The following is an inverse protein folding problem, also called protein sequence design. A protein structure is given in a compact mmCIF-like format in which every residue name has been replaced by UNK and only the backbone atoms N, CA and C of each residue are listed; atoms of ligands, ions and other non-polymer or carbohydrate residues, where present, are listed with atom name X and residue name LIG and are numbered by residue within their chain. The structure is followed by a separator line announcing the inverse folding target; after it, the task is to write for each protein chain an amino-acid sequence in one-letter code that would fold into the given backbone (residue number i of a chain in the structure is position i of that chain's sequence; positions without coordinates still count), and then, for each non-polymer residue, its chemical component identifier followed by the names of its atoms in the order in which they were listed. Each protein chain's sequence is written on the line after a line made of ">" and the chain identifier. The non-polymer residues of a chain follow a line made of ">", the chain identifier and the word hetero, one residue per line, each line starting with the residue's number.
data_IF_154049248927
#
_entry.id   IF_154049248927
#
_cell.length_a   1.000
_cell.length_b   1.000
_cell.length_c   1.000
_cell.angle_alpha   90.00
_cell.angle_beta   90.00
_cell.angle_gamma   90.00
#
_symmetry.space_group_name_H-M   'P 1'
#
loop_
_entity.id
_entity.type
_entity.pdbx_description
1 polymer ?
#
# COMPACT_ATOMS: atom_id res chain seq x y z
N UNK A 1 30.05 -14.86 0.67
CA UNK A 1 29.72 -15.71 1.84
C UNK A 1 29.57 -15.06 3.01
N UNK A 2 28.48 -14.31 3.69
CA UNK A 2 27.76 -14.14 4.77
C UNK A 2 26.87 -14.65 5.20
N UNK A 3 26.83 -15.42 6.15
CA UNK A 3 25.61 -15.90 6.93
C UNK A 3 25.45 -17.27 6.30
N UNK A 4 25.38 -18.66 6.91
CA UNK A 4 24.60 -19.66 6.53
C UNK A 4 23.23 -20.04 7.48
N UNK A 5 22.74 -19.17 6.94
CA UNK A 5 21.15 -19.31 7.47
C UNK A 5 20.70 -20.53 6.49
N UNK A 6 19.77 -21.48 7.18
CA UNK A 6 19.38 -22.41 6.94
C UNK A 6 18.65 -21.72 5.54
N UNK A 7 18.87 -22.61 4.18
CA UNK A 7 18.31 -22.28 2.74
C UNK A 7 16.58 -22.06 3.11
N UNK A 8 16.09 -20.74 2.59
CA UNK A 8 15.34 -20.25 2.81
C UNK A 8 14.17 -21.79 2.23
N UNK A 9 13.36 -22.24 3.07
CA UNK A 9 13.02 -23.55 2.20
C UNK A 9 11.45 -22.92 1.39
N UNK A 10 11.52 -21.19 1.20
CA UNK A 10 11.06 -21.45 -0.36
C UNK A 10 11.38 -21.42 -1.21
N UNK A 11 13.09 -21.59 -1.37
CA UNK A 11 13.79 -21.82 -2.49
C UNK A 11 13.44 -23.56 -3.13
N UNK A 12 13.48 -24.07 -1.95
CA UNK A 12 13.44 -25.26 -2.59
C UNK A 12 12.06 -26.31 -2.91
N UNK A 13 10.22 -25.51 -1.64
CA UNK A 13 9.49 -26.11 -1.69
C UNK A 13 8.45 -25.43 -2.42
N UNK A 14 7.88 -25.84 -3.72
CA UNK A 14 7.52 -24.81 -4.47
C UNK A 14 6.53 -24.08 -3.99
N UNK A 15 5.46 -25.31 -3.06
CA UNK A 15 4.51 -24.54 -3.08
C UNK A 15 4.18 -23.08 -2.05
N UNK A 16 5.47 -22.95 -1.04
CA UNK A 16 5.79 -22.23 0.24
C UNK A 16 6.26 -20.79 -0.75
N UNK A 17 6.81 -20.97 -1.68
CA UNK A 17 7.19 -19.79 -2.77
C UNK A 17 5.96 -19.69 -3.49
N UNK A 18 5.16 -19.98 -4.01
CA UNK A 18 3.69 -19.59 -4.80
C UNK A 18 3.22 -18.99 -3.55
N UNK A 19 3.04 -19.67 -2.31
CA UNK A 19 1.72 -19.29 -1.43
C UNK A 19 2.55 -17.89 -0.70
N UNK A 20 3.84 -17.35 -0.67
CA UNK A 20 4.75 -16.21 -0.26
C UNK A 20 4.45 -15.15 -1.06
N UNK A 21 5.05 -15.72 -2.48
CA UNK A 21 4.60 -14.51 -3.43
C UNK A 21 2.97 -13.95 -3.37
N UNK A 22 2.20 -14.94 -3.39
CA UNK A 22 0.20 -14.48 -3.64
C UNK A 22 0.36 -13.61 -2.31
N UNK A 23 0.66 -13.95 -1.05
CA UNK A 23 0.70 -13.30 0.34
C UNK A 23 0.86 -11.84 -0.24
N UNK A 24 2.34 -11.78 -0.65
CA UNK A 24 2.99 -10.72 -0.55
C UNK A 24 2.38 -9.48 -1.61
N UNK A 25 1.76 -10.03 -3.30
CA UNK A 25 1.59 -9.45 -4.18
C UNK A 25 -0.22 -8.61 -3.39
N UNK A 26 -1.11 -9.94 -2.91
CA UNK A 26 -2.51 -9.69 -2.37
C UNK A 26 -2.18 -8.74 -1.45
N UNK A 27 -1.66 -9.11 -0.31
CA UNK A 27 -1.75 -8.19 0.67
C UNK A 27 -1.16 -6.74 0.30
N UNK A 28 -0.66 -6.45 -0.88
CA UNK A 28 -0.18 -5.09 -0.74
C UNK A 28 -1.14 -4.34 -2.17
N UNK A 29 -1.69 -5.02 -2.58
CA UNK A 29 -2.94 -4.72 -3.27
C UNK A 29 -4.15 -4.17 -2.69
N UNK A 30 -4.02 -5.34 -1.58
CA UNK A 30 -4.84 -4.49 -0.45
C UNK A 30 -4.83 -3.51 0.19
N UNK A 31 -3.65 -3.09 0.59
CA UNK A 31 -3.61 -2.13 1.13
C UNK A 31 -3.36 -0.68 0.38
N UNK A 32 -3.01 -1.09 -1.12
CA UNK A 32 -3.04 0.15 -1.64
C UNK A 32 -4.75 0.55 -2.09
N UNK A 33 -5.82 -0.39 -2.37
CA UNK A 33 -7.01 -0.26 -2.60
C UNK A 33 -7.68 0.39 -1.10
N UNK A 34 -7.14 -0.36 -0.27
CA UNK A 34 -7.46 0.60 1.34
C UNK A 34 -7.22 2.30 1.73
N UNK A 35 -6.40 2.60 0.97
CA UNK A 35 -6.23 3.78 0.90
C UNK A 35 -6.55 4.16 -0.23
N UNK A 36 -7.07 4.09 -1.49
CA UNK A 36 -8.31 4.67 -2.57
C UNK A 36 -9.46 4.73 -1.71
N UNK A 37 -10.17 3.82 -0.74
CA UNK A 37 -10.83 3.75 -0.12
C UNK A 37 -11.00 4.81 0.93
N UNK A 38 -9.83 4.84 1.79
CA UNK A 38 -9.92 6.09 2.66
C UNK A 38 -9.85 7.73 1.76
N UNK A 39 -8.90 7.66 0.60
CA UNK A 39 -9.36 8.87 0.56
C UNK A 39 -10.90 9.39 -0.40
N UNK A 40 -11.58 8.25 -0.89
CA UNK A 40 -13.24 8.15 -1.29
C UNK A 40 -14.02 8.50 0.22
N UNK A 41 -14.03 8.07 1.25
CA UNK A 41 -14.17 7.49 2.15
C UNK A 41 -14.28 9.25 2.70
N UNK A 42 -12.84 9.96 2.81
CA UNK A 42 -12.72 11.60 3.43
C UNK A 42 -13.57 12.27 2.06
N UNK A 43 -13.79 12.35 1.01
CA UNK A 43 -14.17 12.63 -0.12
C UNK A 43 -15.87 13.06 0.28
N UNK A 44 -16.06 11.82 0.40
CA UNK A 44 -17.55 11.77 0.97
C UNK A 44 -18.10 12.65 1.97
N UNK A 45 -16.99 12.36 3.68
CA UNK A 45 -17.52 13.21 4.36
C UNK A 45 -17.20 14.85 3.96
N UNK A 46 -16.30 15.24 2.98
CA UNK A 46 -15.88 16.50 2.73
C UNK A 46 -17.53 17.26 1.67
N UNK A 47 -18.20 16.35 0.92
CA UNK A 47 -19.02 16.84 0.18
C UNK A 47 -20.36 17.37 0.98
N UNK A 48 -21.02 18.48 -0.20
CA UNK A 48 -21.66 19.44 0.69
C UNK A 48 -23.09 18.36 0.16
N UNK A 49 -23.33 17.71 -0.16
CA UNK A 49 -24.24 16.59 -0.28
C UNK A 49 -24.64 15.98 0.54
N UNK A 50 -25.90 16.00 1.20
CA UNK A 50 -26.37 14.88 2.02
C UNK A 50 -26.34 13.31 1.33
N UNK A 51 -26.92 13.21 0.40
CA UNK A 51 -26.94 12.40 -0.21
C UNK A 51 -25.74 11.24 -0.55
N UNK A 52 -24.23 12.12 -0.57
CA UNK A 52 -22.96 11.88 -1.21
C UNK A 52 -22.50 11.67 0.17
N UNK A 53 -22.98 12.14 1.78
CA UNK A 53 -22.45 11.87 2.90
C UNK A 53 -23.27 10.53 3.44
N UNK A 54 -24.21 10.13 3.25
CA UNK A 54 -25.07 9.27 3.60
C UNK A 54 -24.11 7.54 2.97
N UNK A 55 -23.46 7.88 1.71
CA UNK A 55 -23.05 6.64 1.28
C UNK A 55 -21.92 6.30 2.26
N UNK A 56 -21.31 7.41 2.96
CA UNK A 56 -19.94 6.88 4.12
C UNK A 56 -20.83 6.38 5.35
N UNK A 57 -21.32 5.42 5.33
CA UNK A 57 -21.68 4.45 6.60
C UNK A 57 -20.65 3.37 6.98
N UNK A 58 -20.67 3.06 7.82
CA UNK A 58 -19.22 2.31 8.23
C UNK A 58 -20.30 0.59 7.66
N UNK A 59 -21.41 0.75 7.51
CA UNK A 59 -21.89 -0.76 6.91
C UNK A 59 -21.36 -1.02 5.17
N UNK A 60 -21.34 0.55 4.51
CA UNK A 60 -20.76 0.14 3.47
C UNK A 60 -19.34 0.20 3.21
N UNK A 61 -18.49 0.69 4.11
CA UNK A 61 -16.89 0.39 4.76
C UNK A 61 -16.67 -0.58 4.41
N UNK A 62 -17.36 -1.05 5.66
CA UNK A 62 -17.26 -2.52 5.64
C UNK A 62 -17.44 -3.48 4.50
N UNK A 63 -18.52 -3.37 3.86
CA UNK A 63 -18.46 -4.52 2.81
C UNK A 63 -17.57 -3.54 1.49
N UNK A 64 -17.61 -2.26 1.20
CA UNK A 64 -16.15 -2.30 0.33
C UNK A 64 -14.94 -2.66 0.67
N UNK A 65 -14.51 -3.24 1.78
CA UNK A 65 -13.56 -3.59 2.09
C UNK A 65 -13.00 -5.28 2.26
N UNK A 66 -14.54 -5.45 2.06
CA UNK A 66 -14.54 -7.02 1.99
C UNK A 66 -14.11 -7.34 0.19
N UNK A 67 -15.13 -6.51 -0.28
CA UNK A 67 -15.12 -6.53 -2.01
C UNK A 67 -13.78 -6.45 -2.40
N UNK A 68 -12.77 -5.34 -1.51
CA UNK A 68 -11.55 -5.59 -2.17
C UNK A 68 -10.65 -6.56 -2.01
N UNK A 69 -10.54 -7.48 -0.43
CA UNK A 69 -10.26 -8.57 -0.33
C UNK A 69 -10.43 -9.65 -0.79
N UNK A 70 -11.98 -9.66 -1.69
CA UNK A 70 -11.69 -10.70 -2.30
C UNK A 70 -11.76 -10.70 -3.78
N UNK A 71 -11.89 -9.33 -4.71
CA UNK A 71 -11.46 -8.26 -5.85
C UNK A 71 -9.30 -8.82 -5.71
N UNK A 72 -8.51 -8.63 -4.75
CA UNK A 72 -7.47 -9.30 -4.46
C UNK A 72 -7.31 -10.76 -4.81
N UNK A 73 -7.89 -11.33 -3.80
CA UNK A 73 -7.17 -12.85 -4.07
C UNK A 73 -7.91 -13.13 -5.33
N UNK A 74 -9.02 -13.05 -6.14
CA UNK A 74 -9.17 -13.26 -7.03
C UNK A 74 -8.05 -12.86 -8.60
N UNK A 75 -7.48 -11.44 -8.26
CA UNK A 75 -6.99 -10.95 -9.28
C UNK A 75 -4.95 -11.31 -9.13
N UNK A 76 -5.03 -12.21 -8.22
CA UNK A 76 -3.85 -12.42 -7.46
C UNK A 76 -3.47 -13.94 -7.96
N UNK A 77 -5.02 -14.88 -8.27
CA UNK A 77 -4.81 -16.46 -7.69
C UNK A 77 -4.45 -17.18 -8.99
N UNK A 78 -3.99 -16.26 -9.77
CA UNK A 78 -3.05 -16.99 -11.24
C UNK A 78 -1.41 -17.39 -10.77
N UNK A 79 -0.96 -16.37 -10.08
CA UNK A 79 0.24 -16.60 -9.45
C UNK A 79 0.69 -17.91 -8.71
N UNK A 80 -0.13 -18.63 -8.52
CA UNK A 80 0.14 -20.18 -8.30
C UNK A 80 0.16 -21.04 -9.44
N UNK A 81 -0.33 -20.27 -10.17
CA UNK A 81 -0.10 -21.07 -11.81
C UNK A 81 1.26 -20.66 -12.03
N UNK A 82 1.51 -19.46 -12.51
CA UNK A 82 2.65 -18.56 -12.95
C UNK A 82 4.04 -18.41 -12.27
N UNK A 83 4.14 -18.67 -10.95
CA UNK A 83 5.26 -19.43 -10.35
C UNK A 83 5.91 -20.77 -10.31
N UNK A 84 7.01 -20.90 -10.49
CA UNK A 84 7.67 -21.89 -10.26
C UNK A 84 9.07 -21.82 -9.30
N UNK A 85 8.95 -23.10 -8.89
CA UNK A 85 10.37 -22.98 -7.77
C UNK A 85 11.58 -24.09 -8.41
N UNK A 86 13.07 -23.28 -8.07
CA UNK A 86 14.37 -24.37 -8.57
C UNK A 86 14.38 -24.41 -10.34
N UNK A 87 13.72 -22.80 -10.84
CA UNK A 87 14.15 -22.89 -12.02
C UNK A 87 15.42 -22.61 -12.80
N UNK A 88 16.21 -23.87 -13.32
CA UNK A 88 17.54 -23.23 -13.79
C UNK A 88 17.65 -22.40 -14.82
N UNK A 89 18.58 -21.46 -14.27
CA UNK A 89 19.06 -19.92 -15.23
C UNK A 89 17.69 -18.83 -15.18
N UNK A 90 17.44 -19.28 -13.51
CA UNK A 90 16.41 -17.94 -13.84
C UNK A 90 17.14 -17.13 -12.55
N UNK A 91 17.06 -15.81 -12.40
CA UNK A 91 17.51 -14.83 -12.02
C UNK A 91 17.62 -15.08 -10.29
N UNK A 92 16.24 -15.56 -10.22
CA UNK A 92 16.06 -15.83 -9.12
C UNK A 92 15.13 -17.73 -8.39
N UNK A 93 15.54 -18.14 -7.64
CA UNK A 93 14.87 -19.42 -7.13
C UNK A 93 13.48 -19.66 -6.96
N UNK A 94 12.79 -18.55 -7.08
CA UNK A 94 11.23 -19.09 -7.33
C UNK A 94 11.31 -17.64 -8.68
N UNK A 95 10.38 -17.81 -9.65
CA UNK A 95 10.37 -16.91 -10.69
C UNK A 95 9.41 -17.46 -11.49
N UNK A 96 8.92 -16.70 -12.40
CA UNK A 96 7.72 -17.02 -13.62
C UNK A 96 8.26 -17.57 -14.36
N UNK A 97 7.57 -19.25 -14.40
CA UNK A 97 7.84 -19.88 -15.61
C UNK A 97 7.85 -19.45 -16.89
N UNK A 98 7.29 -18.30 -17.83
CA UNK A 98 7.09 -17.80 -18.64
C UNK A 98 7.21 -16.43 -19.02
N UNK A 99 7.35 -16.35 -20.08
CA UNK A 99 7.35 -14.74 -20.64
C UNK A 99 6.15 -14.01 -20.59
N UNK A 100 5.17 -15.22 -21.33
CA UNK A 100 3.66 -14.30 -20.87
C UNK A 100 3.10 -14.48 -19.37
N UNK A 101 4.00 -15.34 -18.83
CA UNK A 101 3.64 -15.00 -17.31
C UNK A 101 4.06 -13.83 -16.41
N UNK A 102 5.24 -13.21 -17.38
CA UNK A 102 5.87 -12.44 -16.18
C UNK A 102 5.48 -11.05 -16.84
N UNK A 103 5.10 -10.85 -18.21
CA UNK A 103 4.13 -9.59 -18.85
C UNK A 103 3.08 -9.59 -17.78
N UNK A 104 2.21 -10.69 -17.94
CA UNK A 104 0.80 -10.47 -17.40
C UNK A 104 1.09 -10.02 -15.68
N UNK A 105 2.12 -10.66 -15.27
CA UNK A 105 2.41 -10.13 -13.63
C UNK A 105 2.62 -8.72 -13.68
N UNK A 106 3.64 -8.67 -14.19
CA UNK A 106 4.46 -7.22 -13.99
C UNK A 106 3.24 -6.08 -14.68
N UNK A 107 2.67 -6.40 -15.79
CA UNK A 107 1.45 -5.29 -15.93
C UNK A 107 0.34 -5.44 -15.44
N UNK A 108 -0.35 -6.63 -14.56
CA UNK A 108 -0.81 -6.37 -13.42
C UNK A 108 -0.51 -5.56 -12.25
N UNK A 109 0.82 -5.75 -11.60
CA UNK A 109 0.79 -5.06 -10.97
C UNK A 109 1.19 -3.33 -10.83
N UNK A 110 1.59 -3.59 -12.23
CA UNK A 110 2.02 -1.87 -12.19
C UNK A 110 0.70 -1.20 -12.79
N UNK A 111 -0.11 -1.63 -13.54
CA UNK A 111 -1.38 -0.84 -13.68
C UNK A 111 -2.44 -0.82 -12.20
N UNK A 112 -2.79 -2.17 -11.76
CA UNK A 112 -3.65 -2.30 -11.15
C UNK A 112 -3.24 -2.14 -9.42
N UNK A 113 -2.07 -2.19 -9.25
CA UNK A 113 -1.32 -2.26 -7.79
C UNK A 113 -1.01 -0.38 -7.25
N UNK A 114 -0.03 -0.33 -8.44
CA UNK A 114 0.58 1.07 -8.82
C UNK A 114 -0.30 2.40 -9.01
N UNK A 115 -0.53 2.14 -10.54
CA UNK A 115 -1.12 3.52 -11.10
C UNK A 115 -2.52 3.71 -10.90
N UNK A 116 -3.00 2.93 -11.48
CA UNK A 116 -4.36 3.04 -11.00
C UNK A 116 -4.69 3.51 -9.89
N UNK A 117 -4.54 2.83 -8.68
CA UNK A 117 -5.23 3.87 -7.49
C UNK A 117 -4.14 4.81 -6.92
N UNK A 118 -2.91 4.91 -7.43
CA UNK A 118 -2.16 6.43 -7.58
C UNK A 118 -3.05 7.57 -7.86
N UNK A 119 -3.54 7.28 -9.60
CA UNK A 119 -4.26 8.18 -9.83
C UNK A 119 -5.47 8.24 -9.56
N UNK A 120 -6.33 7.22 -8.78
CA UNK A 120 -7.65 7.42 -8.01
C UNK A 120 -7.57 7.96 -6.56
N UNK A 121 -6.31 8.05 -5.98
CA UNK A 121 -6.05 8.22 -4.61
C UNK A 121 -5.43 10.06 -4.67
N UNK A 122 -5.03 10.63 -5.95
CA UNK A 122 -4.81 11.86 -6.62
C UNK A 122 -5.64 12.57 -6.95
N UNK A 123 -6.62 11.85 -7.54
CA UNK A 123 -8.10 12.66 -8.16
C UNK A 123 -9.04 13.06 -6.56
N UNK A 124 -9.31 12.14 -6.21
CA UNK A 124 -10.35 12.07 -4.98
C UNK A 124 -9.56 13.26 -4.12
N UNK A 125 -8.26 12.87 -3.70
CA UNK A 125 -7.61 14.30 -2.83
C UNK A 125 -7.90 15.34 -3.35
N UNK A 126 -7.21 15.91 -4.37
CA UNK A 126 -7.97 17.06 -5.49
C UNK A 126 -9.23 17.23 -5.04
N UNK A 127 -10.39 16.55 -5.34
CA UNK A 127 -11.46 17.07 -5.01
C UNK A 127 -12.15 16.89 -3.45
N UNK A 128 -11.10 16.43 -2.82
CA UNK A 128 -11.86 16.43 -1.11
C UNK A 128 -11.27 18.25 -0.69
N UNK A 129 -10.22 18.63 -1.73
CA UNK A 129 -9.38 20.34 -1.01
C UNK A 129 -10.07 21.30 -1.78
N UNK A 130 -10.92 20.56 -3.07
CA UNK A 130 -11.89 21.87 -3.83
C UNK A 130 -13.02 21.64 -3.20
N UNK A 131 -13.63 20.89 -2.72
CA UNK A 131 -14.82 20.86 -1.52
C UNK A 131 -14.38 21.30 -0.05
N UNK A 132 -13.26 21.23 0.27
CA UNK A 132 -12.57 22.03 1.28
C UNK A 132 -12.84 23.23 1.27
N UNK A 133 -12.46 23.72 0.53
CA UNK A 133 -12.45 25.72 0.04
C UNK A 133 -13.65 25.43 0.09
N UNK A 134 -14.91 24.96 -0.74
CA UNK A 134 -15.84 25.47 -0.90
C UNK A 134 -16.63 25.68 0.59
N UNK A 135 -16.35 24.71 1.20
CA UNK A 135 -16.79 24.42 2.57
C UNK A 135 -16.94 25.46 3.39
N UNK A 136 -15.44 25.93 3.51
CA UNK A 136 -14.79 26.77 4.44
C UNK A 136 -15.39 27.86 4.10
N UNK A 137 -15.79 28.58 2.92
CA UNK A 137 -16.56 30.37 2.49
C UNK A 137 -17.62 30.12 3.14
N UNK A 138 -18.19 28.84 3.12
CA UNK A 138 -19.82 28.40 4.04
C UNK A 138 -19.80 29.01 5.35
N UNK A 139 -18.35 27.90 6.47
CA UNK A 139 -18.57 27.93 7.78
C UNK A 139 -17.70 29.38 8.20
N UNK A 140 -17.02 30.34 7.10
CA UNK A 140 -16.83 31.48 7.03
C UNK A 140 -17.90 32.55 8.94
N UNK A 141 -19.18 31.63 8.44
CA UNK A 141 -20.62 32.54 8.42
C UNK A 141 -20.98 31.70 10.02
N UNK A 142 -20.34 30.72 10.77
CA UNK A 142 -20.95 29.64 11.59
C UNK A 142 -20.11 29.69 12.86
N UNK A 143 -18.47 30.09 12.95
CA UNK A 143 -18.10 30.53 14.43
C UNK A 143 -17.16 28.99 14.49
N UNK A 144 -17.50 27.71 14.18
CA UNK A 144 -16.72 26.60 14.41
C UNK A 144 -15.00 26.51 13.59
N UNK A 145 -14.32 26.91 14.23
CA UNK A 145 -13.29 26.93 14.24
C UNK A 145 -12.52 25.30 14.65
N UNK A 146 -12.61 24.74 16.11
CA UNK A 146 -11.96 23.68 16.26
C UNK A 146 -11.80 22.51 14.99
N UNK A 147 -13.75 22.36 14.34
CA UNK A 147 -13.14 21.28 13.46
C UNK A 147 -12.24 21.25 12.17
N UNK A 148 -11.84 22.75 11.95
CA UNK A 148 -11.09 22.98 10.36
C UNK A 148 -9.58 22.93 10.98
N UNK A 149 -9.01 22.87 12.10
CA UNK A 149 -7.97 22.28 12.48
C UNK A 149 -7.14 20.99 12.11
N UNK A 150 -8.64 20.23 12.84
CA UNK A 150 -8.17 18.80 12.86
C UNK A 150 -8.41 18.42 11.31
N UNK A 151 -9.54 18.93 10.45
CA UNK A 151 -9.52 17.98 8.78
C UNK A 151 -8.55 18.77 8.15
N UNK A 152 -7.98 19.90 8.08
CA UNK A 152 -6.59 20.30 7.89
C UNK A 152 -5.35 19.65 7.84
N UNK A 153 -5.06 19.11 9.29
CA UNK A 153 -4.32 17.78 9.78
C UNK A 153 -4.18 16.82 8.74
N UNK A 154 -5.87 16.32 8.95
CA UNK A 154 -6.32 14.91 8.14
C UNK A 154 -5.70 15.48 6.64
N UNK A 155 -5.98 16.58 5.98
CA UNK A 155 -5.61 16.40 4.64
C UNK A 155 -4.15 16.69 4.37
N UNK A 156 -3.77 17.13 4.96
CA UNK A 156 -1.84 17.51 4.73
C UNK A 156 -1.55 15.60 5.21
N UNK A 157 -1.84 15.32 6.30
CA UNK A 157 -1.65 14.23 6.55
C UNK A 157 -1.78 12.74 5.15
N UNK A 158 -2.60 13.25 4.22
CA UNK A 158 -3.21 12.23 3.02
C UNK A 158 -2.23 12.76 2.08
N UNK A 159 -1.63 14.06 2.04
CA UNK A 159 -1.28 14.61 1.13
C UNK A 159 0.02 13.82 0.86
N UNK A 160 0.60 14.05 2.42
CA UNK A 160 2.23 13.29 2.73
C UNK A 160 2.51 11.88 2.42
N UNK A 161 1.71 11.19 2.43
CA UNK A 161 1.26 9.76 2.21
C UNK A 161 1.40 9.42 0.92
N UNK A 162 0.39 10.58 0.31
CA UNK A 162 0.10 9.61 -1.23
C UNK A 162 1.66 10.14 -1.73
N UNK A 163 2.56 11.36 -1.83
CA UNK A 163 3.54 12.11 -2.47
C UNK A 163 4.27 10.63 -1.88
N UNK A 164 5.01 10.59 -0.44
CA UNK A 164 6.16 9.29 -0.06
C UNK A 164 5.76 8.27 -0.70
N UNK A 165 4.22 7.66 -0.57
CA UNK A 165 3.89 6.49 -1.22
C UNK A 165 4.28 6.21 -3.03
N UNK A 166 3.79 7.24 -3.40
CA UNK A 166 4.25 7.37 -4.92
C UNK A 166 5.84 7.64 -5.42
N UNK A 167 6.62 8.37 -4.15
CA UNK A 167 8.25 8.73 -4.62
C UNK A 167 8.75 6.97 -4.12
N UNK A 168 8.70 6.15 -3.35
CA UNK A 168 8.52 4.86 -2.75
C UNK A 168 8.75 3.78 -4.10
N UNK A 169 7.48 4.02 -4.42
CA UNK A 169 6.50 2.72 -5.65
C UNK A 169 6.86 2.36 -6.88
N UNK A 170 6.85 4.14 -7.52
CA UNK A 170 6.86 4.18 -9.21
C UNK A 170 8.13 3.98 -9.22
N UNK A 171 9.05 4.32 -8.86
CA UNK A 171 10.61 3.57 -9.54
C UNK A 171 10.09 2.22 -9.69
N UNK A 172 9.72 1.36 -8.80
CA UNK A 172 9.51 -0.46 -9.21
C UNK A 172 8.37 -0.65 -10.23
N UNK A 173 7.53 0.35 -10.08
CA UNK A 173 6.49 0.27 -11.08
C UNK A 173 7.44 0.32 -12.55
N UNK A 174 7.94 1.46 -12.79
CA UNK A 174 8.76 1.93 -13.93
C UNK A 174 9.83 0.79 -14.59
N UNK A 175 10.50 0.13 -13.63
CA UNK A 175 11.53 -0.82 -13.70
C UNK A 175 10.94 -2.60 -14.18
N UNK A 176 9.43 -2.64 -13.14
CA UNK A 176 8.99 -3.78 -13.96
C UNK A 176 7.90 -3.66 -15.43
N UNK A 177 7.70 -2.64 -15.50
CA UNK A 177 7.09 -2.22 -16.47
C UNK A 177 8.54 -1.92 -18.03
N UNK A 178 9.33 -1.86 -17.73
CA UNK A 178 10.39 -1.70 -18.79
C UNK A 178 11.28 -3.02 -18.88
N UNK A 179 11.25 -4.11 -17.95
CA UNK A 179 11.77 -5.26 -18.10
C UNK A 179 10.58 -6.10 -18.97
N UNK A 180 9.30 -5.94 -18.74
CA UNK A 180 8.19 -6.85 -19.61
C UNK A 180 8.24 -6.13 -20.78
N UNK A 181 8.76 -5.20 -21.68
CA UNK A 181 8.78 -4.93 -23.08
C UNK A 181 10.12 -5.17 -23.53
N UNK A 182 11.10 -4.63 -22.94
CA UNK A 182 12.66 -4.92 -22.99
C UNK A 182 12.87 -6.24 -23.19
N UNK A 183 13.33 -7.45 -24.27
CA UNK A 183 13.95 -8.54 -24.77
C UNK A 183 15.43 -8.66 -24.16
N UNK A 184 15.97 -9.46 -23.40
CA UNK A 184 16.76 -8.87 -22.25
C UNK A 184 17.96 -10.24 -22.94
N UNK A 185 18.56 -10.17 -23.82
CA UNK A 185 19.93 -10.40 -24.48
C UNK A 185 21.08 -9.70 -22.97
N UNK A 186 20.82 -9.59 -22.11
CA UNK A 186 22.01 -9.09 -21.03
C UNK A 186 23.57 -10.12 -20.62
N UNK A 187 24.00 -8.99 -20.96
CA UNK A 187 25.41 -9.61 -20.32
C UNK A 187 25.09 -9.38 -18.61
N UNK A 188 26.34 -10.82 -18.02
CA UNK A 188 26.38 -10.89 -16.63
C UNK A 188 26.68 -9.90 -16.09
N UNK A 189 27.15 -8.92 -16.33
CA UNK A 189 26.94 -7.29 -15.31
C UNK A 189 25.99 -6.93 -15.78
N UNK A 190 25.33 -6.75 -16.43
CA UNK A 190 24.03 -6.40 -16.72
C UNK A 190 22.95 -6.63 -15.78
N UNK A 191 22.68 -7.85 -15.60
CA UNK A 191 21.83 -8.70 -15.04
C UNK A 191 22.35 -8.62 -13.39
N UNK A 192 23.28 -8.50 -13.17
CA UNK A 192 23.70 -8.10 -11.41
C UNK A 192 23.48 -6.86 -11.15
N UNK A 193 23.40 -6.10 -12.18
CA UNK A 193 22.39 -4.39 -11.50
C UNK A 193 21.38 -4.37 -11.57
N UNK A 194 20.69 -5.24 -12.72
CA UNK A 194 19.73 -5.17 -12.45
C UNK A 194 19.02 -6.07 -11.43
N UNK A 195 19.78 -6.77 -10.68
CA UNK A 195 19.19 -7.67 -9.45
C UNK A 195 19.14 -6.61 -8.23
N UNK A 196 20.31 -6.06 -8.21
CA UNK A 196 21.36 -5.09 -6.91
C UNK A 196 19.96 -3.89 -7.61
N UNK A 197 19.35 -3.22 -8.07
CA UNK A 197 18.61 -1.93 -8.53
C UNK A 197 17.05 -2.72 -7.69
N UNK A 198 16.73 -3.54 -8.51
CA UNK A 198 15.82 -4.60 -8.18
C UNK A 198 15.14 -4.97 -6.50
N UNK A 199 16.46 -5.17 -6.16
CA UNK A 199 16.68 -5.41 -4.29
C UNK A 199 16.17 -4.02 -3.61
N UNK A 200 16.89 -3.04 -4.19
CA UNK A 200 16.99 -1.96 -3.59
C UNK A 200 15.43 -1.05 -3.66
N UNK A 201 14.69 -1.21 -5.24
CA UNK A 201 13.26 -0.94 -5.19
C UNK A 201 12.43 -1.84 -4.26
N UNK A 202 12.75 -3.06 -4.37
CA UNK A 202 12.22 -3.90 -3.76
C UNK A 202 11.83 -3.30 -2.06
N UNK A 203 13.03 -2.97 -1.61
CA UNK A 203 13.48 -2.73 0.23
C UNK A 203 12.56 -1.42 -0.03
N UNK A 204 12.17 -0.61 -0.87
CA UNK A 204 12.20 0.96 -0.89
C UNK A 204 10.40 0.56 -0.99
N UNK A 205 9.63 -0.61 -1.91
CA UNK A 205 8.25 -0.69 -1.59
C UNK A 205 8.14 -1.49 -0.02
N UNK A 206 8.65 -2.07 0.52
CA UNK A 206 8.61 -2.65 2.12
C UNK A 206 8.12 -1.44 2.88
N UNK A 207 9.16 -0.71 2.96
CA UNK A 207 9.24 0.69 3.31
C UNK A 207 8.23 1.86 3.12
N UNK A 208 7.82 1.59 2.27
CA UNK A 208 6.86 1.98 1.83
C UNK A 208 4.80 1.88 2.44
N UNK A 209 5.12 0.40 3.07
CA UNK A 209 4.22 -0.45 3.58
C UNK A 209 4.13 -0.30 5.28
N UNK A 210 5.64 -0.01 5.44
CA UNK A 210 5.42 0.26 6.98
C UNK A 210 5.21 1.87 7.33
N UNK A 211 5.40 2.76 6.20
CA UNK A 211 5.62 4.63 6.54
C UNK A 211 3.96 4.59 7.06
N UNK A 212 2.59 3.86 6.90
CA UNK A 212 1.67 4.90 7.32
C UNK A 212 1.67 4.91 8.88
N UNK A 213 2.04 4.00 9.88
CA UNK A 213 2.34 3.58 11.33
C UNK A 213 3.07 4.62 11.55
N UNK A 214 4.34 5.03 11.12
CA UNK A 214 5.02 6.30 10.77
C UNK A 214 4.66 7.58 11.00
N UNK A 215 3.67 7.48 9.55
CA UNK A 215 3.59 8.98 9.04
C UNK A 215 2.05 9.12 10.17
N UNK A 216 1.11 8.61 10.78
CA UNK A 216 0.13 8.76 11.76
C UNK A 216 0.19 8.72 13.26
N UNK A 217 1.36 8.73 13.50
CA UNK A 217 2.02 8.55 14.67
C UNK A 217 2.73 9.74 14.86
N UNK A 218 3.68 10.07 14.14
CA UNK A 218 4.93 11.20 13.81
C UNK A 218 3.70 12.48 13.51
N UNK A 219 3.20 12.46 11.96
CA UNK A 219 2.39 13.59 11.98
C UNK A 219 0.68 13.67 12.17
N UNK A 220 -0.18 12.85 12.66
CA UNK A 220 -0.80 12.85 13.85
C UNK A 220 -1.00 13.66 15.20
N UNK A 221 0.19 14.03 15.20
CA UNK A 221 0.38 14.82 16.67
C UNK A 221 -0.26 14.59 17.76
N UNK A 222 -0.87 15.44 18.93
CA UNK A 222 -1.59 15.04 20.32
C UNK A 222 -2.56 13.97 19.88
N UNK A 223 -3.46 14.14 18.44
CA UNK A 223 -4.55 13.25 18.41
C UNK A 223 -4.37 12.26 18.61
N UNK A 224 -3.17 11.86 18.42
CA UNK A 224 -3.20 9.75 18.38
C UNK A 224 -2.10 9.80 19.29
N UNK A 225 -0.90 10.63 19.97
CA UNK A 225 0.06 10.22 20.69
C UNK A 225 -0.70 10.16 21.78
N UNK A 226 -1.61 11.01 22.67
CA UNK A 226 -2.26 10.95 23.65
C UNK A 226 -3.36 9.27 23.67
N UNK A 227 -3.85 8.98 23.29
CA UNK A 227 -4.38 7.68 23.23
C UNK A 227 -3.02 6.61 23.26
N UNK A 228 -2.33 6.68 21.97
CA UNK A 228 -1.50 5.71 22.33
C UNK A 228 -0.51 5.78 24.06
N UNK A 229 -0.08 6.77 24.08
CA UNK A 229 0.48 7.08 25.56
C UNK A 229 -0.57 6.49 26.87
N UNK A 230 -1.91 6.89 26.56
CA UNK A 230 -3.17 6.61 27.48
C UNK A 230 -2.51 5.02 27.63
N UNK A 231 -2.75 4.25 26.60
CA UNK A 231 -2.64 2.44 26.27
C UNK A 231 -1.92 1.91 27.08
N UNK A 232 -0.62 2.67 26.64
CA UNK A 232 0.99 2.41 27.07
C UNK A 232 0.83 1.93 28.73
N UNK A 233 0.38 3.30 29.34
CA UNK A 233 -0.05 3.44 30.68
C UNK A 233 -0.67 2.74 31.27
N UNK A 234 -2.30 2.37 30.81
CA UNK A 234 -2.88 1.30 31.13
C UNK A 234 -2.55 -0.27 31.30
N UNK A 235 -1.70 -0.62 30.22
CA UNK A 235 -0.67 -1.75 30.09
C UNK A 235 0.45 -2.00 31.41
N UNK A 236 1.14 -0.73 31.32
CA UNK A 236 2.12 -0.81 32.67
C UNK A 236 1.36 -1.13 34.12
N UNK A 237 0.24 -0.52 34.03
CA UNK A 237 -0.29 -0.59 35.17
C UNK A 237 -1.06 -1.66 35.53
N UNK A 238 -1.54 -2.38 34.05
CA UNK A 238 -2.02 -3.44 34.20
C UNK A 238 -1.32 -4.65 34.55
N UNK A 239 0.39 -4.58 34.29
CA UNK A 239 1.13 -5.48 34.62
C UNK A 239 2.02 -5.35 35.72
N UNK A 240 2.11 -4.19 36.50
CA UNK A 240 2.43 -3.70 38.03
C UNK A 240 1.23 -4.43 38.63
N UNK A 241 0.06 -4.55 38.54
CA UNK A 241 -1.17 -5.07 39.22
C UNK A 241 -1.08 -6.84 39.58
N UNK A 242 -0.42 -7.21 38.70
CA UNK A 242 -0.18 -8.62 38.27
C UNK A 242 1.08 -9.09 38.94
N UNK A 243 1.60 -8.04 39.59
CA UNK A 243 3.39 -8.25 40.65
C UNK A 243 2.83 -8.31 41.93
N UNK A 244 2.13 -7.85 42.16
CA UNK A 244 1.50 -7.73 43.53
C UNK A 244 0.89 -8.70 44.29
#
# INVERSE_FOLDING_TARGET
>A
MLAGWASDPTYTIGWACKLRTFLVFATRLIVFWLFVLSTIDRWLSSSVHNHQRRLNTMKNVRYATLIVIFMSIIMYAQLFYCYEANLVRAPFPCYTKSSLCQIVTDLTFALFTIIIPLLLMSMFSLMTIFNFHRSQQRIFRTGEQRSKRTERYLLRMLCTQIIVLGLLTLPQAIVRLYAAFVDTHHSELQTTIDMFVYNILLLLTYLASAMPFYIYTLTGGSLFRRPLSNLIQRISQFFLRQTE
#
